data_IF_229366791837
#
_entry.id   IF_229366791837
#
_cell.length_a   1.000
_cell.length_b   1.000
_cell.length_c   1.000
_cell.angle_alpha   90.00
_cell.angle_beta   90.00
_cell.angle_gamma   90.00
#
_symmetry.space_group_name_H-M   'P 1'
#
loop_
_entity.id
_entity.type
_entity.pdbx_description
1 polymer ?
#
# COMPACT_ATOMS: atom_id res chain seq x y z
N UNK A 1 0.02 -3.84 -14.89
CA UNK A 1 -1.19 -3.48 -13.75
C UNK A 1 -1.71 -4.85 -12.83
N UNK A 2 -2.53 -5.70 -13.57
CA UNK A 2 -2.97 -6.85 -13.07
C UNK A 2 -2.17 -7.71 -12.71
N UNK A 3 -1.13 -7.95 -13.59
CA UNK A 3 -0.45 -9.07 -13.32
C UNK A 3 0.72 -8.69 -12.12
N UNK A 4 1.04 -7.09 -11.46
CA UNK A 4 1.92 -7.00 -10.22
C UNK A 4 1.13 -7.14 -9.41
N UNK A 5 -0.37 -6.94 -9.52
CA UNK A 5 -1.63 -7.29 -8.17
C UNK A 5 -1.62 -8.65 -7.74
N UNK A 6 -1.71 -9.87 -8.74
CA UNK A 6 -1.84 -11.20 -8.42
C UNK A 6 -0.27 -11.26 -7.96
N UNK A 7 0.82 -11.22 -8.36
CA UNK A 7 2.03 -11.41 -7.95
C UNK A 7 2.35 -10.57 -6.09
N UNK A 8 1.92 -9.90 -6.22
CA UNK A 8 1.84 -9.17 -4.81
C UNK A 8 0.87 -9.85 -3.87
N UNK A 9 -0.68 -10.15 -4.26
CA UNK A 9 -1.36 -11.21 -3.03
C UNK A 9 -0.24 -12.38 -3.11
N UNK A 10 0.68 -12.89 -4.15
CA UNK A 10 1.52 -14.04 -3.98
C UNK A 10 2.15 -13.92 -2.86
N UNK A 11 3.08 -12.69 -2.57
CA UNK A 11 3.30 -12.20 -1.37
C UNK A 11 3.27 -12.41 -0.27
N UNK A 12 2.00 -11.46 -0.11
CA UNK A 12 1.69 -11.23 1.43
C UNK A 12 0.91 -12.59 1.57
N UNK A 13 0.14 -13.62 0.61
CA UNK A 13 -0.03 -14.76 0.89
C UNK A 13 0.64 -15.63 1.30
N UNK A 14 2.42 -15.82 1.66
CA UNK A 14 3.57 -16.02 1.61
C UNK A 14 3.72 -15.69 3.09
N UNK A 15 3.72 -14.40 3.01
CA UNK A 15 3.96 -13.21 4.36
C UNK A 15 3.02 -13.98 5.80
N UNK A 16 1.58 -13.77 5.44
CA UNK A 16 0.34 -14.44 6.25
C UNK A 16 0.31 -15.65 6.70
N UNK A 17 1.33 -16.69 5.88
CA UNK A 17 1.44 -17.99 6.01
C UNK A 17 1.94 -18.13 7.59
N UNK A 18 3.54 -17.18 7.21
CA UNK A 18 4.08 -16.85 8.73
C UNK A 18 4.18 -15.92 9.92
N UNK A 19 2.82 -15.23 9.58
CA UNK A 19 2.57 -14.25 10.66
C UNK A 19 1.74 -14.60 11.56
N UNK A 20 2.14 -14.27 13.23
CA UNK A 20 1.43 -15.25 13.79
C UNK A 20 0.11 -15.56 13.52
N UNK A 21 -0.68 -16.59 14.54
CA UNK A 21 -1.76 -16.77 14.53
C UNK A 21 -2.50 -15.49 14.85
N UNK A 22 -2.21 -15.06 16.24
CA UNK A 22 -2.97 -14.14 16.89
C UNK A 22 -2.89 -12.32 16.01
N UNK A 23 -2.23 -12.50 14.86
CA UNK A 23 -2.18 -11.51 14.06
C UNK A 23 -3.41 -11.77 12.77
N UNK A 24 -2.83 -12.77 12.19
CA UNK A 24 -3.81 -13.86 11.74
C UNK A 24 -5.03 -13.53 11.39
N UNK A 25 -5.41 -14.23 12.75
CA UNK A 25 -7.01 -13.70 13.04
C UNK A 25 -7.41 -12.77 13.26
N UNK A 26 -7.14 -11.58 13.39
CA UNK A 26 -7.76 -10.50 13.56
C UNK A 26 -8.05 -10.11 12.25
N UNK A 27 -7.52 -10.69 10.74
CA UNK A 27 -7.58 -10.43 9.69
C UNK A 27 -8.90 -11.57 9.16
N UNK A 28 -9.88 -10.42 8.35
CA UNK A 28 -11.45 -10.92 8.45
C UNK A 28 -10.75 -12.31 6.99
N UNK A 29 -11.35 -13.83 7.15
CA UNK A 29 -11.51 -14.47 6.55
C UNK A 29 -11.74 -14.26 4.86
N UNK A 30 -13.16 -13.38 5.05
CA UNK A 30 -13.06 -13.20 3.69
C UNK A 30 -11.95 -12.40 3.14
N UNK A 31 -11.36 -11.55 3.52
CA UNK A 31 -10.16 -10.72 2.63
C UNK A 31 -9.15 -11.75 2.97
N UNK A 32 -8.43 -12.83 3.39
CA UNK A 32 -7.80 -13.98 3.33
C UNK A 32 -7.74 -14.41 2.31
N UNK A 33 -8.81 -15.17 2.06
CA UNK A 33 -9.56 -15.95 0.63
C UNK A 33 -9.52 -15.12 -0.54
N UNK A 34 -9.82 -13.71 -0.43
CA UNK A 34 -9.54 -13.04 -1.70
C UNK A 34 -7.98 -12.76 -1.73
N UNK A 35 -7.34 -12.79 -1.15
CA UNK A 35 -5.61 -12.66 -1.80
C UNK A 35 -5.37 -14.20 -2.40
N UNK A 36 -6.18 -15.12 -1.39
CA UNK A 36 -5.71 -17.02 -1.98
C UNK A 36 -6.22 -17.03 -3.20
N UNK A 37 -7.13 -16.81 -3.27
CA UNK A 37 -8.56 -17.35 -4.82
C UNK A 37 -7.60 -16.02 -5.92
N UNK A 38 -7.03 -14.99 -5.63
CA UNK A 38 -6.13 -14.17 -6.61
C UNK A 38 -4.76 -14.00 -7.30
N UNK A 39 -4.41 -14.68 -6.09
CA UNK A 39 -2.71 -14.86 -6.20
C UNK A 39 -2.18 -15.30 -7.53
N UNK A 40 -1.33 -14.90 -7.91
CA UNK A 40 -0.51 -15.92 -8.89
C UNK A 40 0.41 -17.22 -8.61
N UNK A 41 -0.29 -18.26 -8.75
CA UNK A 41 0.22 -19.56 -8.35
C UNK A 41 1.69 -19.91 -9.09
N UNK A 42 1.90 -19.17 -10.30
CA UNK A 42 2.85 -19.58 -11.12
C UNK A 42 4.29 -19.01 -10.51
N UNK A 43 3.65 -17.58 -9.67
CA UNK A 43 5.13 -16.66 -8.59
C UNK A 43 5.48 -17.25 -7.90
N UNK A 44 6.69 -17.36 -7.79
CA UNK A 44 7.28 -18.77 -6.57
C UNK A 44 7.92 -17.25 -5.47
N UNK A 45 7.74 -16.84 -4.53
CA UNK A 45 8.15 -16.21 -3.58
C UNK A 45 8.32 -16.58 -2.49
N UNK A 46 9.66 -16.26 -1.97
CA UNK A 46 9.82 -16.69 -0.13
C UNK A 46 10.71 -16.15 0.32
N UNK A 47 10.24 -16.08 1.35
CA UNK A 47 10.60 -14.78 2.73
C UNK A 47 11.68 -15.36 2.89
N UNK A 48 13.48 -14.84 2.84
CA UNK A 48 14.59 -15.28 3.06
C UNK A 48 14.81 -14.02 3.75
N UNK A 49 15.94 -14.67 5.54
CA UNK A 49 16.70 -13.52 5.91
C UNK A 49 18.16 -13.59 5.31
N UNK A 50 18.59 -12.08 5.59
CA UNK A 50 17.89 -10.97 6.09
C UNK A 50 16.85 -10.50 5.26
N UNK A 51 15.39 -10.02 5.80
CA UNK A 51 14.75 -9.25 5.00
C UNK A 51 15.09 -7.91 4.74
N UNK A 52 14.81 -7.54 3.03
CA UNK A 52 14.75 -6.60 2.94
C UNK A 52 13.41 -5.92 1.89
N UNK A 53 12.89 -4.89 2.13
CA UNK A 53 11.49 -4.10 1.73
C UNK A 53 11.28 -4.08 0.38
N UNK A 54 12.72 -3.96 -0.27
CA UNK A 54 13.14 -3.64 -1.55
C UNK A 54 13.10 -4.69 -2.58
N UNK A 55 12.59 -6.04 -1.87
CA UNK A 55 12.34 -7.20 -2.90
C UNK A 55 11.01 -7.39 -2.60
N UNK A 56 10.06 -6.64 -1.92
CA UNK A 56 9.15 -6.73 -2.51
C UNK A 56 8.42 -5.76 -3.16
N UNK A 57 7.16 -5.88 -4.10
CA UNK A 57 6.32 -5.41 -4.75
C UNK A 57 6.23 -4.13 -3.96
N UNK A 58 5.29 -3.37 -5.09
CA UNK A 58 5.01 -2.07 -4.27
C UNK A 58 3.52 -1.96 -3.83
N UNK A 59 2.82 -2.63 -4.71
CA UNK A 59 1.38 -3.62 -4.35
C UNK A 59 1.49 -4.56 -3.18
N UNK A 60 2.43 -5.27 -2.83
CA UNK A 60 2.97 -5.95 -1.61
C UNK A 60 2.73 -4.77 -0.59
N UNK A 61 3.00 -3.95 -0.24
CA UNK A 61 3.90 -2.75 0.27
C UNK A 61 2.20 -2.05 0.79
N UNK A 62 1.56 -2.01 -0.47
CA UNK A 62 0.29 -1.18 -0.28
C UNK A 62 -0.95 -2.12 0.56
N UNK A 63 -0.62 -3.19 0.17
CA UNK A 63 -1.47 -4.58 0.66
C UNK A 63 -1.44 -4.53 2.20
N UNK A 64 -0.12 -4.59 2.46
CA UNK A 64 0.10 -4.92 3.70
C UNK A 64 -0.02 -3.83 4.52
N UNK A 65 -0.15 -2.23 3.82
CA UNK A 65 -0.63 -1.22 4.38
C UNK A 65 -1.95 -1.53 4.93
N UNK A 66 -2.82 -1.67 4.08
CA UNK A 66 -4.15 -1.62 4.41
C UNK A 66 -4.26 -2.49 5.77
N UNK A 67 -3.85 -3.73 5.48
CA UNK A 67 -4.41 -4.84 6.61
C UNK A 67 -3.79 -4.35 8.09
N UNK A 68 -2.99 -3.99 7.97
CA UNK A 68 -1.93 -3.21 9.37
C UNK A 68 -2.93 -1.87 9.80
N UNK A 69 -3.47 -0.94 8.78
CA UNK A 69 -4.70 -0.05 9.06
C UNK A 69 -5.78 -0.66 9.87
N UNK A 70 -6.46 -1.54 9.25
CA UNK A 70 -8.03 -1.77 9.22
C UNK A 70 -7.66 -2.73 10.37
N UNK A 71 -6.77 -3.22 10.58
CA UNK A 71 -6.77 -5.03 11.40
C UNK A 71 -5.87 -5.30 12.85
N UNK A 72 -4.36 -4.83 12.14
CA UNK A 72 -3.24 -4.77 13.40
C UNK A 72 -3.20 -3.87 13.96
N UNK A 73 -3.51 -2.44 13.54
CA UNK A 73 -3.14 -1.32 15.06
C UNK A 73 -4.15 -1.03 15.63
N UNK A 74 -3.76 -0.89 17.01
CA UNK A 74 -4.94 -0.46 17.96
C UNK A 74 -6.13 0.82 17.16
N UNK A 75 -6.72 0.65 18.39
CA UNK A 75 -8.02 2.10 17.74
C UNK A 75 -7.62 3.27 17.55
N UNK A 76 -6.91 3.76 18.37
CA UNK A 76 -6.04 5.36 18.11
C UNK A 76 -5.26 5.33 17.23
N UNK A 77 -4.18 4.56 16.85
CA UNK A 77 -3.64 4.39 15.72
C UNK A 77 -4.18 3.96 14.17
N UNK A 78 -5.10 3.53 14.45
CA UNK A 78 -6.37 3.36 13.05
C UNK A 78 -6.64 4.58 12.95
N UNK A 79 -7.42 5.25 13.49
CA UNK A 79 -8.00 6.57 13.56
C UNK A 79 -6.93 7.52 12.73
N UNK A 80 -5.72 7.69 13.32
CA UNK A 80 -4.87 8.44 12.96
C UNK A 80 -4.43 8.36 11.96
N UNK A 81 -4.31 7.00 11.12
CA UNK A 81 -3.54 6.33 10.12
C UNK A 81 -5.06 6.88 8.66
N UNK A 82 -6.25 6.95 9.22
CA UNK A 82 -7.55 6.85 8.48
C UNK A 82 -7.58 8.40 8.20
N UNK A 83 -7.57 9.08 9.14
CA UNK A 83 -7.41 10.59 9.00
C UNK A 83 -6.29 10.88 8.34
N UNK A 84 -5.14 10.29 7.91
CA UNK A 84 -3.77 10.93 7.32
C UNK A 84 -4.22 10.77 6.21
N UNK A 85 -4.62 9.39 5.59
CA UNK A 85 -5.07 9.00 4.15
C UNK A 85 -6.22 9.52 3.69
N UNK A 86 -7.31 10.03 4.64
CA UNK A 86 -8.20 10.94 3.94
C UNK A 86 -7.73 12.42 3.76
N UNK A 87 -6.37 12.37 4.14
CA UNK A 87 -6.22 14.67 4.21
C UNK A 87 -4.96 13.80 2.86
N UNK A 88 -4.58 12.88 2.73
CA UNK A 88 -4.05 12.79 1.70
C UNK A 88 -4.98 12.59 0.13
N UNK A 89 -5.74 12.07 0.51
CA UNK A 89 -6.78 11.80 -0.73
C UNK A 89 -7.19 13.14 -1.08
N UNK A 90 -7.68 13.69 0.15
CA UNK A 90 -8.57 15.18 -0.28
C UNK A 90 -7.28 16.37 -1.07
N UNK A 91 -5.83 16.19 -0.45
CA UNK A 91 -4.70 16.69 -1.28
C UNK A 91 -4.79 16.23 -2.69
N UNK A 92 -4.54 15.14 -3.36
CA UNK A 92 -4.90 14.78 -4.40
C UNK A 92 -5.72 15.23 -5.42
N UNK A 93 -6.96 15.31 -4.16
CA UNK A 93 -8.27 15.82 -5.11
C UNK A 93 -8.40 17.14 -5.42
N UNK A 94 -8.17 17.55 -4.76
CA UNK A 94 -7.27 19.51 -4.96
C UNK A 94 -6.32 20.03 -5.46
N UNK A 95 -5.16 18.89 -6.11
CA UNK A 95 -4.70 18.97 -7.00
C UNK A 95 -5.19 19.21 -8.23
N UNK A 96 -5.57 17.29 -8.44
CA UNK A 96 -6.21 17.45 -9.48
C UNK A 96 -7.16 18.18 -10.00
N UNK A 97 -8.12 19.13 -9.28
CA UNK A 97 -9.26 19.85 -9.58
C UNK A 97 -8.42 21.05 -9.81
N UNK A 98 -7.42 22.13 -9.52
CA UNK A 98 -6.31 22.62 -9.85
C UNK A 98 -6.23 22.85 -11.13
N UNK A 99 -5.17 21.42 -11.02
CA UNK A 99 -4.85 21.21 -12.51
C UNK A 99 -5.76 20.77 -13.69
N UNK A 100 -7.01 20.60 -13.98
CA UNK A 100 -7.89 19.89 -14.57
C UNK A 100 -9.08 20.91 -14.49
N UNK A 101 -9.64 22.03 -13.50
CA UNK A 101 -10.37 22.90 -13.55
C UNK A 101 -10.66 23.51 -14.60
N UNK A 102 -11.75 23.67 -15.41
CA UNK A 102 -11.83 24.02 -16.86
C UNK A 102 -11.31 25.40 -16.94
N UNK A 103 -11.69 26.43 -15.67
CA UNK A 103 -11.44 27.56 -15.80
C UNK A 103 -9.83 28.20 -15.43
N UNK A 104 -9.14 27.07 -14.90
CA UNK A 104 -7.79 27.18 -14.88
C UNK A 104 -7.12 26.90 -15.89
N UNK A 105 -7.80 25.69 -16.60
CA UNK A 105 -7.13 25.00 -18.04
C UNK A 105 -7.33 26.53 -19.22
N UNK A 106 -8.57 27.00 -19.35
CA UNK A 106 -8.58 28.16 -20.26
C UNK A 106 -6.80 29.30 -19.73
N UNK A 107 -7.19 29.55 -18.54
CA UNK A 107 -6.58 30.66 -18.25
C UNK A 107 -5.03 30.25 -18.03
N UNK A 108 -4.63 28.93 -18.13
CA UNK A 108 -3.49 28.30 -18.34
C UNK A 108 -3.20 28.62 -19.96
N UNK A 109 -3.79 28.46 -20.73
CA UNK A 109 -4.09 28.28 -22.33
C UNK A 109 -3.35 29.46 -22.64
N UNK A 110 -3.90 30.30 -22.27
CA UNK A 110 -4.01 32.03 -22.32
C UNK A 110 -2.37 32.96 -22.34
N UNK A 111 -2.22 31.95 -21.37
CA UNK A 111 -0.43 32.79 -20.83
C UNK A 111 0.36 31.58 -21.35
N UNK A 112 0.62 30.55 -22.03
CA UNK A 112 1.95 30.12 -22.51
C UNK A 112 1.91 28.96 -23.27
N UNK A 113 2.49 28.93 -24.02
CA UNK A 113 3.09 28.08 -25.07
C UNK A 113 4.06 26.59 -24.69
N UNK A 114 3.75 25.48 -24.45
CA UNK A 114 4.35 23.88 -24.62
C UNK A 114 4.98 23.70 -23.36
N UNK A 115 3.83 23.08 -22.42
CA UNK A 115 4.56 21.72 -21.57
C UNK A 115 4.11 21.05 -21.32
N UNK A 116 5.04 19.76 -21.35
CA UNK A 116 4.71 18.32 -21.69
C UNK A 116 4.73 18.08 -20.23
N UNK A 117 3.64 17.32 -19.83
CA UNK A 117 3.25 16.47 -18.30
C UNK A 117 3.16 15.22 -18.74
N UNK A 118 3.59 14.45 -17.45
CA UNK A 118 4.40 13.20 -17.16
C UNK A 118 3.64 13.27 -16.12
N UNK A 119 2.68 12.09 -15.93
CA UNK A 119 2.32 11.60 -14.56
C UNK A 119 3.42 11.51 -13.41
N UNK A 120 3.53 12.45 -12.63
CA UNK A 120 4.44 11.90 -11.30
C UNK A 120 2.95 11.21 -10.52
N UNK A 121 3.94 10.12 -9.70
CA UNK A 121 3.28 8.88 -8.71
C UNK A 121 2.71 9.47 -7.74
N UNK A 122 2.35 10.92 -7.25
CA UNK A 122 2.35 11.24 -6.26
C UNK A 122 1.71 11.24 -4.68
N UNK A 123 1.29 10.34 -3.91
CA UNK A 123 0.38 9.89 -3.25
C UNK A 123 0.32 8.50 -2.48
N UNK A 124 1.23 7.46 -2.65
CA UNK A 124 1.48 6.27 -2.11
C UNK A 124 2.57 6.21 -1.28
N UNK A 125 3.83 7.07 -1.33
CA UNK A 125 4.91 6.97 -1.00
C UNK A 125 5.28 7.46 0.22
N UNK A 126 4.41 8.76 0.86
CA UNK A 126 5.04 9.06 2.27
C UNK A 126 4.81 7.96 3.30
N UNK A 127 3.91 7.37 3.34
CA UNK A 127 3.53 6.65 4.02
C UNK A 127 4.48 5.41 3.92
N UNK A 128 5.59 4.87 3.14
CA UNK A 128 6.11 3.48 2.92
C UNK A 128 7.01 3.74 4.38
N UNK A 129 7.73 4.41 4.36
CA UNK A 129 9.38 4.14 5.23
C UNK A 129 9.06 3.61 6.84
N UNK A 130 8.04 4.27 7.77
CA UNK A 130 8.12 4.25 8.91
C UNK A 130 6.99 3.25 9.29
N UNK A 131 5.89 3.17 8.45
CA UNK A 131 4.66 1.95 8.48
C UNK A 131 5.38 0.87 8.16
N UNK A 132 6.06 0.50 7.33
CA UNK A 132 6.48 -1.01 6.86
C UNK A 132 7.66 -1.52 7.83
N UNK A 133 8.42 -0.21 8.47
CA UNK A 133 9.21 -0.59 9.62
C UNK A 133 8.30 -1.51 10.55
N UNK A 134 7.19 -0.49 11.22
CA UNK A 134 5.85 -1.39 12.04
C UNK A 134 6.16 -2.80 11.91
N UNK A 135 5.39 -3.05 10.60
CA UNK A 135 5.16 -4.07 9.98
C UNK A 135 6.31 -5.38 10.06
N UNK A 136 7.24 -5.27 9.76
CA UNK A 136 8.69 -6.13 9.78
C UNK A 136 8.80 -6.06 11.15
N UNK A 137 9.09 -5.06 11.95
CA UNK A 137 9.17 -5.21 13.39
C UNK A 137 8.49 -6.29 13.90
N UNK A 138 7.60 -6.20 13.77
CA UNK A 138 6.29 -7.33 14.51
C UNK A 138 6.60 -8.22 14.18
N UNK A 139 6.78 -8.73 12.55
CA UNK A 139 7.23 -9.86 11.84
C UNK A 139 8.69 -10.65 12.46
N UNK A 140 9.44 -9.62 12.28
CA UNK A 140 10.98 -10.02 13.19
C UNK A 140 10.85 -10.22 14.03
N UNK A 141 9.92 -9.62 15.22
CA UNK A 141 10.02 -9.94 16.63
C UNK A 141 9.90 -11.50 16.50
N UNK A 142 9.51 -12.41 15.87
CA UNK A 142 8.34 -13.34 15.52
C UNK A 142 9.95 -14.70 15.68
N UNK A 143 10.40 -14.56 14.58
CA UNK A 143 11.94 -15.12 13.90
C UNK A 143 12.99 -15.13 15.05
N UNK A 144 12.98 -14.01 16.48
CA UNK A 144 13.83 -14.69 17.24
C UNK A 144 13.75 -14.94 18.28
N UNK A 145 13.12 -16.51 17.84
CA UNK A 145 12.62 -17.38 19.00
C UNK A 145 13.62 -18.71 18.85
#
# INVERSE_FOLDING_TARGET
MEQNLSKAFTEVYEILKVTPIELTSKIPTKFRKIIEENRDKEYRFQLEEPFNEKDLKEETIVILGLIYRDFLADPEEREDLQLKDTEAIKKVEEELNQKYDMENVFNKRKTKKNVNNSPEEMGLTVYKERFIKKIFNLIKGIFKK
#
